data_IF_926608951475
#
_entry.id   IF_926608951475
#
_cell.length_a   1.000
_cell.length_b   1.000
_cell.length_c   1.000
_cell.angle_alpha   90.00
_cell.angle_beta   90.00
_cell.angle_gamma   90.00
#
_symmetry.space_group_name_H-M   'P 1'
#
loop_
_entity.id
_entity.type
_entity.pdbx_description
1 polymer ?
#
# COMPACT_ATOMS: atom_id res chain seq x y z
N UNK A 1 -28.50 21.92 -24.83
CA UNK A 1 -28.18 20.27 -24.87
C UNK A 1 -26.87 19.30 -23.73
N UNK A 2 -26.98 19.82 -23.09
CA UNK A 2 -25.81 19.60 -21.47
C UNK A 2 -25.20 17.87 -21.93
N UNK A 3 -24.12 17.19 -22.06
CA UNK A 3 -24.12 15.89 -21.18
C UNK A 3 -22.78 16.33 -20.77
N UNK A 4 -21.81 16.64 -19.76
CA UNK A 4 -20.64 16.14 -18.98
C UNK A 4 -20.71 14.76 -18.94
N UNK A 5 -19.36 14.76 -18.88
CA UNK A 5 -19.11 13.13 -19.07
C UNK A 5 -18.31 13.19 -18.02
N UNK A 6 -18.09 13.68 -17.14
CA UNK A 6 -17.24 13.64 -15.42
C UNK A 6 -17.33 11.92 -14.97
N UNK A 7 -16.73 11.14 -15.68
CA UNK A 7 -16.47 9.39 -15.15
C UNK A 7 -15.38 9.80 -14.29
N UNK A 8 -15.06 10.25 -12.81
CA UNK A 8 -14.61 9.65 -11.82
C UNK A 8 -14.89 8.44 -11.62
N UNK A 9 -14.63 7.19 -11.26
CA UNK A 9 -14.93 6.10 -10.85
C UNK A 9 -14.43 6.23 -9.36
N UNK A 10 -15.27 6.81 -7.89
CA UNK A 10 -15.55 6.09 -6.40
C UNK A 10 -14.43 5.61 -6.26
N UNK A 11 -13.65 6.44 -5.61
CA UNK A 11 -13.22 6.19 -4.13
C UNK A 11 -14.20 5.33 -3.08
N UNK A 12 -13.63 4.17 -3.38
CA UNK A 12 -14.49 3.37 -2.13
C UNK A 12 -13.22 2.19 -1.99
N UNK A 13 -12.40 2.17 -1.76
CA UNK A 13 -12.10 1.37 -0.46
C UNK A 13 -11.50 2.02 0.67
N UNK A 14 -12.22 2.47 1.47
CA UNK A 14 -12.32 2.17 2.96
C UNK A 14 -10.70 2.20 3.76
N UNK A 15 -10.22 3.92 3.77
CA UNK A 15 -9.42 4.28 4.77
C UNK A 15 -9.30 3.86 6.41
N UNK A 16 -9.24 2.89 6.39
CA UNK A 16 -8.22 2.09 7.36
C UNK A 16 -6.74 2.27 7.36
N UNK A 17 -6.68 3.63 6.76
CA UNK A 17 -5.88 3.99 7.03
C UNK A 17 -5.33 4.13 8.53
N UNK A 18 -4.40 2.79 8.84
CA UNK A 18 -4.30 3.12 10.02
C UNK A 18 -2.66 4.39 9.92
N UNK A 19 -2.65 5.58 10.86
CA UNK A 19 -1.50 6.33 10.75
C UNK A 19 -0.35 5.50 11.23
N UNK A 20 0.35 4.46 9.82
CA UNK A 20 1.66 3.97 10.39
C UNK A 20 2.93 4.81 10.00
N UNK A 21 3.83 5.42 11.27
CA UNK A 21 5.15 5.97 11.00
C UNK A 21 5.79 5.36 9.92
N UNK A 22 5.71 5.97 8.84
CA UNK A 22 6.40 5.71 7.35
C UNK A 22 7.86 6.19 7.64
N UNK A 23 8.23 6.95 8.80
CA UNK A 23 9.89 7.32 8.89
C UNK A 23 11.27 6.60 8.36
N UNK A 24 11.65 6.47 7.96
CA UNK A 24 12.76 5.64 7.33
C UNK A 24 12.43 4.51 6.42
N UNK A 25 11.22 4.23 5.96
CA UNK A 25 10.51 3.31 4.66
C UNK A 25 10.59 4.01 3.75
N UNK A 26 10.69 3.35 2.31
CA UNK A 26 11.06 3.95 0.65
C UNK A 26 9.56 3.57 0.03
N UNK A 27 9.12 5.02 0.51
CA UNK A 27 7.48 4.71 -0.66
C UNK A 27 7.10 4.04 -1.64
N UNK A 28 8.56 3.74 -2.32
CA UNK A 28 8.04 3.19 -3.51
C UNK A 28 8.42 1.38 -3.31
N UNK A 29 9.49 0.84 -1.74
CA UNK A 29 8.90 -0.17 -1.19
C UNK A 29 7.57 -0.61 -1.27
N UNK A 30 6.90 0.24 -0.26
CA UNK A 30 5.89 0.42 0.30
C UNK A 30 4.58 0.01 -0.87
N UNK A 31 4.86 0.60 -2.36
CA UNK A 31 4.02 0.39 -2.84
C UNK A 31 4.12 -1.02 -4.25
N UNK A 32 5.42 -1.18 -3.97
CA UNK A 32 5.75 -2.54 -4.84
C UNK A 32 4.70 -3.93 -3.86
N UNK A 33 5.21 -3.59 -2.41
CA UNK A 33 4.52 -4.53 -1.17
C UNK A 33 2.81 -4.84 -1.61
N UNK A 34 2.64 -3.46 -1.32
CA UNK A 34 1.06 -3.03 -1.51
C UNK A 34 0.70 -4.46 -2.80
N UNK A 35 1.09 -3.55 -4.24
CA UNK A 35 1.01 -4.48 -5.13
C UNK A 35 1.14 -5.88 -5.77
N UNK A 36 2.39 -6.06 -4.97
CA UNK A 36 2.30 -7.59 -5.00
C UNK A 36 1.89 -8.27 -4.41
N UNK A 37 1.64 -8.30 -3.09
CA UNK A 37 1.32 -9.33 -1.55
C UNK A 37 -0.14 -8.06 -1.74
N UNK A 38 -1.02 -7.84 -2.36
CA UNK A 38 -2.30 -7.60 -2.09
C UNK A 38 -2.91 -6.92 -0.83
N UNK A 39 -1.62 -5.80 0.07
CA UNK A 39 -2.09 -5.63 1.03
C UNK A 39 -2.71 -3.96 1.28
N UNK A 40 -2.97 -3.62 2.60
CA UNK A 40 -3.07 -2.08 3.17
C UNK A 40 -1.58 -1.75 3.25
N UNK A 41 -1.79 -0.52 3.25
CA UNK A 41 -0.31 0.46 3.43
C UNK A 41 0.37 0.44 4.11
N UNK A 42 -0.63 0.32 5.76
CA UNK A 42 -0.25 0.46 7.24
C UNK A 42 0.92 -1.48 7.08
N UNK A 43 -0.15 -2.48 6.59
CA UNK A 43 0.71 -3.86 6.52
C UNK A 43 2.23 -4.19 5.99
N UNK A 44 1.92 -3.35 4.71
CA UNK A 44 3.23 -3.22 3.73
C UNK A 44 4.36 -2.52 4.15
N UNK A 45 3.85 -1.42 5.17
CA UNK A 45 5.04 -0.46 6.00
C UNK A 45 5.30 -1.48 7.36
N UNK A 46 4.77 -2.09 8.00
CA UNK A 46 4.88 -2.91 8.95
C UNK A 46 5.73 -3.96 8.70
N UNK A 47 5.82 -4.66 7.40
CA UNK A 47 6.53 -6.08 7.09
C UNK A 47 7.83 -5.24 6.49
N UNK A 48 7.55 -4.54 5.62
CA UNK A 48 9.12 -3.68 5.54
C UNK A 48 10.27 -3.48 6.72
N UNK A 49 9.17 -2.55 7.81
CA UNK A 49 10.05 -2.66 9.22
C UNK A 49 10.66 -3.61 9.85
N UNK A 50 9.11 -4.63 10.00
CA UNK A 50 10.14 -5.97 10.48
C UNK A 50 11.52 -6.87 10.09
N UNK A 51 11.53 -6.71 8.40
CA UNK A 51 12.32 -6.55 7.72
C UNK A 51 13.69 -5.85 6.99
N UNK A 52 13.77 -4.96 8.31
CA UNK A 52 15.14 -4.42 7.93
C UNK A 52 14.67 -3.32 6.79
N UNK A 53 13.62 -3.09 6.45
CA UNK A 53 13.29 -2.47 4.86
C UNK A 53 13.66 -3.57 3.69
N UNK A 54 13.99 -4.69 3.97
CA UNK A 54 13.97 -5.77 2.67
C UNK A 54 13.13 -6.16 1.95
N UNK A 55 12.38 -5.50 1.02
CA UNK A 55 11.37 -5.68 0.06
C UNK A 55 11.27 -7.57 -0.30
N UNK A 56 12.24 -8.13 -0.11
CA UNK A 56 11.85 -9.43 -0.99
C UNK A 56 11.67 -10.37 0.39
N UNK A 57 11.87 -10.10 1.60
CA UNK A 57 11.67 -10.97 2.41
C UNK A 57 9.94 -9.99 2.72
N UNK A 58 10.08 -8.75 2.88
CA UNK A 58 8.46 -8.74 3.23
C UNK A 58 7.60 -9.11 2.16
N UNK A 59 7.89 -9.01 1.00
CA UNK A 59 6.97 -9.63 0.00
C UNK A 59 6.77 -10.98 -0.05
N UNK A 60 7.60 -11.64 0.58
CA UNK A 60 7.43 -13.14 0.99
C UNK A 60 7.04 -13.75 2.01
N UNK A 61 6.78 -12.47 2.91
CA UNK A 61 6.11 -13.09 4.25
C UNK A 61 4.87 -12.63 4.13
N UNK A 62 4.49 -11.80 3.38
CA UNK A 62 2.82 -11.37 2.73
C UNK A 62 2.34 -12.24 1.84
N UNK A 63 2.75 -12.52 1.23
CA UNK A 63 2.28 -13.63 -0.27
C UNK A 63 2.59 -14.77 0.49
N UNK A 64 3.01 -15.81 1.22
CA UNK A 64 3.14 -17.05 1.24
C UNK A 64 2.07 -17.63 2.22
#
# INVERSE_FOLDING_TARGET
>A
NIQENTQTPTVQEESEEEEVDETGVEVKDIELVMSQANVSRAKAVRALKNNNNDIVNAIMELTM
#
